data_IF_659776600021
#
_entry.id   IF_659776600021
#
_cell.length_a   1.000
_cell.length_b   1.000
_cell.length_c   1.000
_cell.angle_alpha   90.00
_cell.angle_beta   90.00
_cell.angle_gamma   90.00
#
_symmetry.space_group_name_H-M   'P 1'
#
loop_
_entity.id
_entity.type
_entity.pdbx_description
1 polymer ?
#
# COMPACT_ATOMS: atom_id res chain seq x y z
N UNK A 1 18.43 8.63 11.96
CA UNK A 1 18.37 9.58 12.94
C UNK A 1 19.08 10.74 12.51
N UNK A 2 20.45 10.36 11.80
CA UNK A 2 21.22 11.16 11.09
C UNK A 2 20.78 12.08 9.99
N UNK A 3 20.11 11.62 9.32
CA UNK A 3 19.45 11.78 8.18
C UNK A 3 18.33 12.92 8.28
N UNK A 4 17.40 12.49 9.62
CA UNK A 4 16.26 13.64 10.32
C UNK A 4 16.99 14.61 11.13
N UNK A 5 17.98 14.34 11.53
CA UNK A 5 18.44 15.33 12.17
C UNK A 5 18.74 15.90 11.45
N UNK A 6 20.09 16.23 10.20
CA UNK A 6 20.64 17.13 9.78
C UNK A 6 19.85 17.62 8.32
N UNK A 7 18.84 17.20 8.07
CA UNK A 7 17.70 17.93 7.42
C UNK A 7 16.09 17.95 7.36
N UNK A 8 16.13 18.16 8.95
CA UNK A 8 14.58 17.88 9.16
C UNK A 8 13.62 17.18 8.34
N UNK A 9 14.00 16.20 7.89
CA UNK A 9 12.32 15.44 7.33
C UNK A 9 11.30 15.36 8.07
N UNK A 10 10.36 16.24 7.71
CA UNK A 10 9.00 15.38 8.53
C UNK A 10 8.55 13.87 8.60
N UNK A 11 8.56 13.62 7.70
CA UNK A 11 8.55 12.07 7.00
C UNK A 11 9.61 11.00 6.52
N UNK A 12 9.84 9.64 6.58
CA UNK A 12 11.09 8.98 5.61
C UNK A 12 9.69 7.71 5.40
N UNK A 13 9.38 7.67 4.34
CA UNK A 13 8.70 6.04 3.87
C UNK A 13 10.41 5.28 3.03
N UNK A 14 9.66 3.83 3.06
CA UNK A 14 10.95 3.01 2.77
C UNK A 14 9.91 2.42 1.40
N UNK A 15 10.33 2.18 0.22
CA UNK A 15 9.40 1.98 -1.00
C UNK A 15 10.35 0.77 -1.42
N UNK A 16 10.19 -0.47 -1.70
CA UNK A 16 10.51 -1.67 -1.99
C UNK A 16 10.69 -1.87 -3.64
N UNK A 17 11.70 -1.37 -4.29
CA UNK A 17 11.84 -1.48 -5.84
C UNK A 17 10.96 -2.83 -6.35
N UNK A 18 10.20 -2.01 -7.10
CA UNK A 18 9.30 -3.39 -8.03
C UNK A 18 10.12 -4.20 -8.60
N UNK A 19 9.75 -5.00 -8.59
CA UNK A 19 10.11 -6.24 -9.74
C UNK A 19 8.99 -6.98 -10.88
N UNK A 20 8.24 -6.00 -11.10
CA UNK A 20 7.41 -6.41 -11.96
C UNK A 20 7.30 -6.50 -13.53
N UNK A 21 6.50 -6.38 -14.58
CA UNK A 21 6.69 -6.35 -16.00
C UNK A 21 7.93 -5.70 -16.38
N UNK A 22 8.36 -4.22 -17.09
CA UNK A 22 9.68 -4.31 -17.68
C UNK A 22 10.84 -4.23 -16.68
N UNK A 23 10.22 -4.29 -15.53
CA UNK A 23 11.10 -3.34 -13.83
C UNK A 23 11.93 -5.08 -13.57
N UNK A 24 12.15 -6.19 -14.40
CA UNK A 24 12.37 -7.22 -14.07
C UNK A 24 14.31 -7.20 -13.19
N UNK A 25 14.24 -7.62 -11.71
CA UNK A 25 15.74 -7.54 -11.27
C UNK A 25 16.44 -8.77 -11.32
N UNK A 26 17.56 -8.79 -11.50
CA UNK A 26 18.21 -10.26 -11.00
C UNK A 26 18.23 -10.67 -9.93
N UNK A 27 18.07 -12.28 -9.57
CA UNK A 27 18.16 -12.57 -8.32
C UNK A 27 19.10 -12.26 -7.24
N UNK A 28 20.30 -11.87 -7.72
CA UNK A 28 21.22 -11.55 -7.06
C UNK A 28 21.49 -9.98 -6.30
N UNK A 29 20.58 -9.02 -6.99
CA UNK A 29 20.18 -7.40 -6.75
C UNK A 29 19.43 -7.67 -6.21
N UNK A 30 18.00 -8.70 -6.23
CA UNK A 30 16.92 -8.69 -5.67
C UNK A 30 17.17 -9.09 -4.07
N UNK A 31 17.97 -10.12 -3.77
CA UNK A 31 18.69 -10.07 -2.37
C UNK A 31 19.09 -8.64 -1.42
N UNK A 32 20.10 -8.12 -2.17
CA UNK A 32 20.32 -6.73 -1.84
C UNK A 32 19.38 -5.90 -1.32
N UNK A 33 18.66 -5.42 -2.31
CA UNK A 33 17.65 -4.90 -2.22
C UNK A 33 16.66 -5.39 -1.10
N UNK A 34 16.25 -6.31 -0.61
CA UNK A 34 15.69 -7.11 0.25
C UNK A 34 16.60 -6.68 1.69
N UNK A 35 17.46 -6.50 1.72
CA UNK A 35 18.47 -6.37 3.00
C UNK A 35 18.68 -5.23 3.20
N UNK A 36 18.70 -4.18 2.60
CA UNK A 36 18.34 -3.05 2.22
C UNK A 36 17.09 -2.17 2.89
N UNK A 37 16.13 -3.02 2.08
CA UNK A 37 15.02 -2.81 2.57
C UNK A 37 14.64 -2.80 4.11
N UNK A 38 15.00 -4.23 4.25
CA UNK A 38 14.50 -5.05 5.37
C UNK A 38 15.39 -4.21 6.93
N UNK A 39 16.66 -3.30 6.36
CA UNK A 39 17.38 -3.02 7.38
C UNK A 39 16.36 -1.44 7.33
N UNK A 40 16.20 -0.83 6.06
CA UNK A 40 15.25 0.93 6.52
C UNK A 40 14.00 0.19 7.43
N UNK A 41 13.41 -1.00 6.88
CA UNK A 41 12.10 -0.42 7.56
C UNK A 41 12.19 -0.97 9.05
N UNK A 42 13.10 -1.76 9.29
CA UNK A 42 13.71 -1.89 11.12
C UNK A 42 13.83 -0.70 11.80
N UNK A 43 14.92 0.30 11.27
CA UNK A 43 15.02 1.58 11.40
C UNK A 43 13.97 2.63 11.93
N UNK A 44 12.80 2.47 10.67
CA UNK A 44 11.45 3.30 10.19
C UNK A 44 10.97 2.49 11.74
N UNK A 45 10.59 1.49 12.33
CA UNK A 45 9.44 0.75 13.13
C UNK A 45 10.53 1.51 14.52
N UNK A 46 11.57 1.24 14.38
CA UNK A 46 12.18 2.14 15.81
C UNK A 46 11.95 3.09 15.90
N UNK A 47 12.13 4.24 14.89
CA UNK A 47 11.92 5.39 15.24
C UNK A 47 10.38 5.74 15.68
N UNK A 48 9.63 5.10 14.67
CA UNK A 48 8.36 5.24 15.00
C UNK A 48 7.93 5.13 16.44
N UNK A 49 8.19 3.68 16.80
CA UNK A 49 8.14 3.78 18.17
C UNK A 49 8.73 4.38 19.12
N UNK A 50 9.86 4.79 18.86
CA UNK A 50 10.48 5.99 19.84
C UNK A 50 9.87 7.45 19.44
N UNK A 51 8.54 7.73 18.51
CA UNK A 51 7.94 9.16 18.33
C UNK A 51 8.43 9.68 17.45
N UNK A 52 9.95 9.40 16.86
CA UNK A 52 10.77 10.57 16.67
C UNK A 52 10.52 11.09 14.66
N UNK A 53 9.20 10.07 14.68
CA UNK A 53 9.20 10.29 12.75
C UNK A 53 8.16 11.34 13.34
N UNK A 54 8.12 12.73 12.91
CA UNK A 54 7.13 14.24 13.35
C UNK A 54 5.90 13.73 12.40
N UNK A 55 5.26 13.33 11.41
CA UNK A 55 4.77 13.18 10.20
C UNK A 55 3.05 11.99 10.33
N UNK A 56 3.79 11.60 11.70
CA UNK A 56 2.49 11.27 12.46
C UNK A 56 2.64 11.82 13.93
N UNK A 57 1.57 12.67 13.47
CA UNK A 57 0.90 13.05 15.05
C UNK A 57 0.28 12.16 16.14
N UNK A 58 1.60 11.45 16.69
CA UNK A 58 1.15 10.49 17.81
C UNK A 58 0.13 10.93 18.56
N UNK A 59 0.12 12.47 19.44
CA UNK A 59 -0.59 12.81 20.19
C UNK A 59 -2.40 12.20 19.82
N UNK A 60 -2.87 12.54 18.56
CA UNK A 60 -3.73 11.85 17.78
C UNK A 60 -4.10 10.26 17.43
N UNK A 61 -5.30 9.96 18.05
CA UNK A 61 -5.42 8.35 17.62
C UNK A 61 -5.21 7.81 16.07
N UNK A 62 -5.62 9.07 14.99
CA UNK A 62 -4.99 9.25 13.53
C UNK A 62 -3.77 8.46 13.59
N UNK A 63 -2.56 9.68 13.86
CA UNK A 63 -1.32 9.70 13.95
C UNK A 63 -0.87 8.18 14.52
N UNK A 64 -1.43 7.58 15.37
CA UNK A 64 -0.90 6.42 16.23
C UNK A 64 -1.53 5.14 15.47
N UNK A 65 -2.73 5.24 14.62
CA UNK A 65 -2.98 4.36 13.83
C UNK A 65 -2.25 4.74 12.39
N UNK A 66 -1.76 5.39 11.73
CA UNK A 66 -1.04 5.53 10.80
C UNK A 66 0.29 4.55 10.51
N UNK A 67 0.81 5.36 11.66
CA UNK A 67 2.34 4.84 12.50
C UNK A 67 2.26 3.68 12.58
N UNK A 68 0.74 2.41 13.00
CA UNK A 68 0.74 0.90 12.99
C UNK A 68 0.55 0.50 11.65
N UNK A 69 -0.31 1.17 10.57
CA UNK A 69 -0.46 0.67 9.50
C UNK A 69 0.79 0.69 8.88
N UNK A 70 1.65 1.78 8.94
CA UNK A 70 2.76 1.62 8.48
C UNK A 70 4.08 0.62 8.52
N UNK A 71 4.28 0.32 9.48
CA UNK A 71 5.09 -0.70 10.35
C UNK A 71 4.01 -2.06 9.75
N UNK A 72 2.66 -2.39 10.14
CA UNK A 72 2.62 -3.69 9.20
C UNK A 72 2.83 -3.93 7.76
N UNK A 73 2.57 -2.79 7.27
CA UNK A 73 2.81 -2.70 5.82
C UNK A 73 4.33 -3.00 5.54
N UNK A 74 4.94 -2.23 5.82
CA UNK A 74 6.53 -2.92 5.72
C UNK A 74 6.93 -4.14 5.94
N UNK A 75 6.24 -4.26 7.07
CA UNK A 75 6.13 -5.88 7.23
C UNK A 75 5.76 -7.45 6.61
N UNK A 76 4.55 -6.94 5.79
CA UNK A 76 3.92 -7.51 4.55
C UNK A 76 4.72 -7.17 3.49
N UNK A 77 5.19 -6.39 3.18
CA UNK A 77 6.20 -6.02 1.72
C UNK A 77 7.31 -7.28 2.01
N UNK A 78 8.00 -7.28 2.77
CA UNK A 78 9.19 -7.86 2.87
C UNK A 78 8.70 -9.91 3.09
N UNK A 79 7.81 -9.81 3.23
CA UNK A 79 7.22 -11.09 3.66
C UNK A 79 7.43 -11.74 2.50
N UNK A 80 6.74 -11.07 1.37
CA UNK A 80 6.18 -11.00 -0.39
C UNK A 80 7.27 -10.51 -1.10
N UNK A 81 8.32 -9.60 -0.99
CA UNK A 81 9.27 -9.03 -1.70
C UNK A 81 10.51 -10.69 -2.92
N UNK A 82 10.47 -11.58 -1.20
CA UNK A 82 10.98 -13.24 -1.85
C UNK A 82 10.28 -13.92 -2.43
N UNK A 83 9.11 -14.09 -2.06
CA UNK A 83 8.66 -15.08 -2.60
C UNK A 83 7.27 -14.63 -2.36
N UNK A 84 6.51 -14.27 -3.07
CA UNK A 84 5.27 -13.27 -3.87
C UNK A 84 4.03 -14.69 -3.04
N UNK A 85 3.25 -13.75 -2.20
CA UNK A 85 2.10 -14.90 -1.74
C UNK A 85 1.16 -13.98 -1.32
N UNK A 86 -0.22 -14.66 -1.10
CA UNK A 86 -1.52 -14.02 -0.94
C UNK A 86 -1.40 -14.19 0.50
N UNK A 87 -1.50 -12.52 1.08
CA UNK A 87 -1.64 -12.37 2.91
C UNK A 87 -2.74 -12.37 3.01
N UNK A 88 -3.51 -11.12 2.40
CA UNK A 88 -4.91 -10.21 2.51
C UNK A 88 -5.49 -10.28 1.21
N UNK A 89 -6.62 -10.06 1.17
CA UNK A 89 -7.75 -9.69 0.19
C UNK A 89 -7.30 -8.07 -0.53
N UNK A 90 -7.00 -8.10 -1.52
CA UNK A 90 -6.90 -6.72 -2.12
C UNK A 90 -8.48 -6.10 -2.86
N UNK A 91 -8.24 -5.09 -1.79
CA UNK A 91 -9.36 -3.94 -2.02
C UNK A 91 -9.36 -2.90 -3.64
N UNK A 92 -8.45 -3.19 -4.72
CA UNK A 92 -8.32 -2.38 -5.37
C UNK A 92 -10.04 -2.61 -6.72
N UNK A 93 -10.46 -1.49 -7.04
CA UNK A 93 -11.80 -1.58 -7.72
C UNK A 93 -12.70 -1.47 -6.72
N UNK A 94 -12.66 -1.04 -5.37
CA UNK A 94 -13.35 -1.40 -4.48
C UNK A 94 -13.41 -0.25 -3.63
N UNK A 95 -12.08 -0.01 -2.79
CA UNK A 95 -11.52 1.05 -1.83
C UNK A 95 -10.85 2.12 -2.88
N UNK A 96 -10.38 1.64 -3.61
CA UNK A 96 -9.53 2.54 -4.40
C UNK A 96 -9.32 2.39 -5.93
N UNK A 97 -8.93 3.31 -6.84
CA UNK A 97 -8.26 2.90 -8.11
C UNK A 97 -7.62 4.02 -8.72
N UNK A 98 -7.13 3.93 -9.76
CA UNK A 98 -6.20 5.18 -10.68
C UNK A 98 -7.20 5.71 -11.32
N UNK A 99 -7.07 7.63 -12.06
CA UNK A 99 -7.71 7.41 -12.77
C UNK A 99 -6.19 8.43 -13.67
N UNK A 100 -6.05 8.09 -15.03
CA UNK A 100 -5.29 8.24 -15.77
C UNK A 100 -5.91 10.21 -16.13
N UNK A 101 -4.39 10.36 -16.60
CA UNK A 101 -4.51 11.87 -17.10
C UNK A 101 -5.59 12.01 -18.23
N UNK A 102 -6.23 10.93 -19.22
CA UNK A 102 -6.90 11.06 -20.24
C UNK A 102 -8.25 10.71 -19.98
N UNK A 103 -8.73 9.98 -18.03
CA UNK A 103 -9.98 10.23 -18.22
C UNK A 103 -10.02 9.12 -18.06
N UNK A 104 -9.30 7.62 -18.60
CA UNK A 104 -9.24 6.11 -18.54
C UNK A 104 -9.17 5.47 -16.86
N UNK A 105 -10.00 5.50 -16.04
CA UNK A 105 -10.05 4.53 -15.06
C UNK A 105 -9.68 3.18 -14.51
N UNK A 106 -9.02 2.36 -13.59
CA UNK A 106 -8.35 1.45 -13.74
C UNK A 106 -8.46 1.30 -12.04
N UNK A 107 -8.98 -0.22 -11.74
CA UNK A 107 -8.69 -0.98 -10.44
C UNK A 107 -7.07 -0.21 -9.61
N UNK A 108 -5.94 -0.34 -10.28
CA UNK A 108 -5.30 -0.19 -9.66
C UNK A 108 -3.51 0.23 -10.96
N UNK A 109 -2.52 0.65 -10.61
CA UNK A 109 -2.06 0.54 -11.34
C UNK A 109 -0.91 -0.40 -12.01
N UNK A 110 -1.19 -1.53 -11.38
CA UNK A 110 -0.71 -2.97 -11.96
C UNK A 110 -1.90 -3.69 -13.02
N UNK A 111 -2.77 -3.25 -12.59
CA UNK A 111 -3.89 -3.82 -13.21
C UNK A 111 -4.84 -3.40 -14.42
N UNK A 112 -3.49 -2.55 -15.62
CA UNK A 112 -4.07 -1.85 -16.57
C UNK A 112 -4.32 -2.30 -17.72
N UNK A 113 -4.69 -3.85 -17.99
CA UNK A 113 -5.14 -4.45 -18.37
C UNK A 113 -6.64 -5.06 -18.40
N UNK A 114 -7.07 -4.50 -16.60
CA UNK A 114 -8.29 -4.62 -16.48
C UNK A 114 -8.76 -3.04 -16.22
N UNK A 115 -8.65 -2.21 -17.49
CA UNK A 115 -9.85 -0.97 -17.30
C UNK A 115 -11.29 -1.02 -17.24
N UNK A 116 -11.86 -0.21 -16.27
CA UNK A 116 -13.16 -0.01 -15.37
C UNK A 116 -13.64 0.80 -16.55
N UNK A 117 -13.69 1.70 -16.96
CA UNK A 117 -14.34 2.58 -18.09
C UNK A 117 -13.62 4.16 -18.42
N UNK A 118 -13.88 4.50 -19.40
CA UNK A 118 -13.72 6.10 -19.54
C UNK A 118 -14.46 7.17 -18.53
N UNK A 119 -14.13 7.86 -18.19
CA UNK A 119 -14.86 8.91 -17.64
C UNK A 119 -15.84 9.67 -18.35
N UNK A 120 -15.68 9.80 -19.63
CA UNK A 120 -16.26 10.79 -20.43
C UNK A 120 -17.67 9.75 -21.46
N UNK A 121 -17.56 8.51 -20.78
CA UNK A 121 -18.39 7.63 -21.38
C UNK A 121 -19.75 7.72 -20.52
N UNK A 122 -19.42 7.94 -19.20
CA UNK A 122 -20.43 7.99 -18.24
C UNK A 122 -20.36 9.74 -17.70
N UNK A 123 -20.72 10.81 -19.00
CA UNK A 123 -20.79 12.09 -18.42
C UNK A 123 -19.73 12.64 -17.18
N UNK A 124 -18.81 12.52 -17.32
CA UNK A 124 -17.98 12.64 -15.56
C UNK A 124 -18.29 11.73 -14.20
N UNK A 125 -19.90 11.48 -14.67
CA UNK A 125 -20.14 10.64 -13.65
C UNK A 125 -19.09 9.69 -12.98
N UNK A 126 -18.70 9.40 -12.36
CA UNK A 126 -17.28 8.46 -12.02
C UNK A 126 -18.41 7.50 -10.93
N UNK A 127 -19.31 8.08 -9.99
CA UNK A 127 -20.43 6.82 -9.15
C UNK A 127 -20.80 5.83 -10.27
N UNK A 128 -21.12 6.62 -11.22
CA UNK A 128 -22.05 5.73 -12.40
C UNK A 128 -21.45 4.68 -13.39
N UNK A 129 -19.94 5.01 -13.39
CA UNK A 129 -19.17 4.46 -14.00
C UNK A 129 -18.83 3.52 -12.71
N UNK A 130 -18.30 3.65 -11.52
CA UNK A 130 -17.60 2.80 -10.18
C UNK A 130 -18.58 1.70 -10.11
N UNK A 131 -19.96 1.74 -10.26
CA UNK A 131 -20.66 0.95 -10.10
C UNK A 131 -21.31 -0.10 -11.00
N UNK A 132 -20.58 0.36 -12.12
CA UNK A 132 -20.94 -0.67 -13.77
C UNK A 132 -20.69 -2.05 -13.84
N UNK A 133 -21.26 -3.23 -14.55
CA UNK A 133 -20.86 -4.45 -14.51
C UNK A 133 -19.38 -4.26 -14.77
N UNK A 134 -18.33 -3.84 -15.61
CA UNK A 134 -17.40 -3.99 -15.63
C UNK A 134 -16.68 -3.60 -14.71
N UNK A 135 -17.00 -2.39 -13.86
CA UNK A 135 -16.26 -2.66 -12.04
C UNK A 135 -16.69 -4.20 -11.09
N UNK A 136 -17.76 -5.11 -11.34
CA UNK A 136 -18.23 -6.03 -10.69
C UNK A 136 -17.43 -6.64 -11.11
N UNK A 137 -16.44 -7.17 -12.85
CA UNK A 137 -16.14 -8.32 -13.26
C UNK A 137 -14.66 -8.25 -12.68
N UNK A 138 -13.85 -6.92 -12.30
CA UNK A 138 -12.85 -6.76 -11.74
C UNK A 138 -12.84 -7.15 -10.45
N UNK A 139 -14.00 -6.05 -10.17
CA UNK A 139 -13.58 -6.88 -8.17
C UNK A 139 -13.32 -8.49 -8.40
N UNK A 140 -14.52 -8.74 -8.79
CA UNK A 140 -14.94 -10.58 -9.23
C UNK A 140 -13.41 -10.86 -9.62
N UNK A 141 -12.73 -10.82 -10.38
CA UNK A 141 -11.34 -11.18 -10.90
C UNK A 141 -10.11 -10.98 -9.42
N UNK A 142 -10.03 -9.79 -8.90
CA UNK A 142 -9.38 -9.71 -8.22
C UNK A 142 -9.18 -10.18 -7.05
N UNK A 143 -10.63 -10.69 -6.76
CA UNK A 143 -10.77 -11.49 -5.14
C UNK A 143 -10.70 -13.00 -5.83
N UNK A 144 -10.55 -13.77 -7.00
CA UNK A 144 -10.58 -15.15 -7.24
C UNK A 144 -8.86 -15.35 -7.64
N UNK A 145 -8.53 -14.44 -8.53
CA UNK A 145 -7.07 -14.56 -8.55
C UNK A 145 -5.68 -14.55 -7.45
N UNK A 146 -7.07 -14.26 -6.07
CA UNK A 146 -5.96 -13.78 -5.18
C UNK A 146 -4.65 -12.52 -5.10
N UNK A 147 -4.94 -11.61 -5.92
CA UNK A 147 -4.40 -10.44 -6.42
C UNK A 147 -3.99 -10.29 -5.22
N UNK A 148 -2.40 -9.36 -5.24
CA UNK A 148 -1.61 -9.46 -4.43
C UNK A 148 -0.36 -8.63 -4.60
N UNK A 149 0.28 -7.86 -4.12
CA UNK A 149 1.47 -7.15 -4.58
C UNK A 149 2.15 -6.22 -3.32
N UNK A 150 3.40 -6.04 -3.79
CA UNK A 150 4.46 -5.14 -2.96
C UNK A 150 3.83 -3.68 -2.65
N UNK A 151 3.10 -2.94 -3.54
CA UNK A 151 2.03 -1.87 -3.44
C UNK A 151 2.22 -1.21 -1.99
N UNK A 152 2.44 -0.12 -1.21
CA UNK A 152 2.29 0.43 0.10
C UNK A 152 0.53 0.84 -0.08
N UNK A 153 0.56 1.25 -1.30
CA UNK A 153 -1.26 2.53 -1.62
C UNK A 153 -1.64 1.48 -1.07
N UNK A 154 -1.91 0.49 -1.88
CA UNK A 154 -2.82 -0.75 -1.95
C UNK A 154 -2.85 -1.85 -0.54
N UNK A 155 -1.80 -1.59 0.19
CA UNK A 155 -1.23 -2.73 1.06
C UNK A 155 -1.88 -1.74 2.45
N UNK A 156 -1.87 -0.09 2.37
CA UNK A 156 -2.94 0.85 3.10
C UNK A 156 -4.23 0.41 3.30
N UNK A 157 -5.05 -0.19 2.12
CA UNK A 157 -6.26 0.02 2.34
C UNK A 157 -6.45 -1.18 2.38
N UNK A 158 -5.78 -2.25 2.13
CA UNK A 158 -5.80 -3.38 2.60
C UNK A 158 -5.95 -3.83 3.94
N UNK A 159 -4.95 -3.01 4.80
CA UNK A 159 -4.55 -3.30 6.38
C UNK A 159 -5.94 -3.25 7.00
N UNK A 160 -6.32 -1.68 6.68
CA UNK A 160 -7.00 -0.90 7.20
C UNK A 160 -8.38 -1.99 6.99
N UNK A 161 -8.82 -1.99 5.92
CA UNK A 161 -10.70 -3.08 6.00
C UNK A 161 -10.28 -4.46 6.55
N UNK A 162 -9.20 -4.70 6.87
CA UNK A 162 -9.24 -6.08 6.96
C UNK A 162 -9.17 -6.44 8.43
N UNK A 163 -9.95 -7.14 9.15
CA UNK A 163 -10.43 -7.67 10.37
C UNK A 163 -9.43 -7.94 11.05
N UNK A 164 -8.54 -8.85 10.79
CA UNK A 164 -7.62 -9.52 11.17
C UNK A 164 -6.17 -8.73 11.81
N UNK A 165 -6.07 -7.23 10.99
CA UNK A 165 -5.33 -6.18 11.96
C UNK A 165 -5.81 -5.52 12.83
N UNK A 166 -7.36 -5.28 12.92
CA UNK A 166 -7.73 -4.23 13.83
C UNK A 166 -7.30 -4.12 15.06
N UNK A 167 -7.15 -5.41 16.03
CA UNK A 167 -7.07 -5.66 16.95
C UNK A 167 -5.70 -4.78 17.57
N UNK A 168 -4.54 -4.90 16.10
CA UNK A 168 -3.44 -4.53 16.84
C UNK A 168 -3.33 -2.81 16.10
N UNK A 169 -4.46 -2.71 15.52
CA UNK A 169 -4.45 -1.11 14.76
C UNK A 169 -5.03 -0.33 16.12
N UNK A 170 -6.19 -1.24 16.48
CA UNK A 170 -6.87 -0.75 18.00
C UNK A 170 -5.83 -0.05 18.85
N UNK A 171 -5.21 -1.10 19.72
CA UNK A 171 -4.03 -1.39 20.97
C UNK A 171 -3.13 0.02 20.53
N UNK A 172 -2.83 0.04 19.32
CA UNK A 172 -2.38 1.00 18.89
C UNK A 172 -2.26 2.61 18.90
N UNK A 173 -3.78 2.75 18.74
CA UNK A 173 -4.57 3.66 18.39
C UNK A 173 -5.26 4.31 20.10
N UNK A 174 -5.11 3.42 21.25
CA UNK A 174 -5.88 3.54 22.48
C UNK A 174 -4.22 3.92 23.27
N UNK A 175 -2.62 3.41 23.03
CA UNK A 175 -1.90 3.52 23.58
C UNK A 175 -1.40 4.82 23.32
N UNK A 176 -1.32 5.58 24.97
CA UNK A 176 -0.39 6.75 24.71
C UNK A 176 0.49 7.04 25.02
#
# INVERSE_FOLDING_TARGET
KLFIEKYKFNSIKCIAVRDEGIYKIPLEKKQKIFDAYSWLSKQIEKDSKSKILENYNYNSLQGRLHAQKDIIANKMVKEMYMIPKYISPCHAGSLFGVISASGSVFPCEILEDKKIGELRDFDMNFMKMWKNETTKQVKKFILKSKCHCTYECALSYNILSNWRYQPKLFAAAIKK
#
